data_IF_650798822271
#
_entry.id   IF_650798822271
#
_cell.length_a   1.000
_cell.length_b   1.000
_cell.length_c   1.000
_cell.angle_alpha   90.00
_cell.angle_beta   90.00
_cell.angle_gamma   90.00
#
_symmetry.space_group_name_H-M   'P 1'
#
loop_
_entity.id
_entity.type
_entity.pdbx_description
1 polymer ?
#
# COMPACT_ATOMS: atom_id res chain seq x y z
N UNK A 1 14.66 14.70 -10.34
CA UNK A 1 13.89 14.33 -11.10
C UNK A 1 13.13 13.28 -10.56
N UNK A 2 12.02 13.43 -10.86
CA UNK A 2 11.04 12.78 -9.89
C UNK A 2 11.14 11.11 -9.95
N UNK A 3 10.95 10.18 -8.86
CA UNK A 3 10.64 8.55 -9.48
C UNK A 3 9.32 8.63 -9.97
N UNK A 4 9.04 7.99 -11.11
CA UNK A 4 8.07 7.31 -11.76
C UNK A 4 7.20 6.21 -11.00
N UNK A 5 6.13 6.27 -11.14
CA UNK A 5 5.47 5.09 -10.85
C UNK A 5 5.38 3.60 -11.41
N UNK A 6 5.70 2.66 -10.95
CA UNK A 6 5.89 1.23 -11.59
C UNK A 6 4.40 0.61 -11.75
N UNK A 7 4.16 -0.15 -12.48
CA UNK A 7 2.94 -1.21 -12.40
C UNK A 7 3.80 -2.77 -12.03
N UNK A 8 2.83 -3.10 -11.54
CA UNK A 8 3.36 -4.42 -10.59
C UNK A 8 2.01 -5.20 -10.50
N UNK A 9 1.99 -6.25 -10.83
CA UNK A 9 1.33 -7.48 -10.80
C UNK A 9 1.67 -8.42 -9.38
N UNK A 10 0.50 -8.02 -9.12
CA UNK A 10 0.57 -9.25 -7.03
C UNK A 10 -0.95 -10.26 -7.25
N UNK A 11 -0.39 -11.20 -6.59
CA UNK A 11 -1.69 -11.96 -5.90
C UNK A 11 -2.08 -11.94 -4.88
N UNK A 12 -3.36 -11.58 -4.00
CA UNK A 12 -3.56 -11.08 -3.03
C UNK A 12 -5.20 -12.09 -2.23
N UNK A 13 -4.86 -12.51 -1.57
CA UNK A 13 -6.02 -13.60 -0.19
C UNK A 13 -7.25 -12.25 -1.19
N UNK A 14 -8.66 -13.11 -1.39
CA UNK A 14 -9.63 -12.73 -2.06
C UNK A 14 -10.07 -11.62 -0.63
N UNK A 15 -10.10 -12.43 0.41
CA UNK A 15 -10.55 -11.99 2.16
C UNK A 15 -9.80 -10.96 2.22
N UNK A 16 -8.28 -10.64 2.25
CA UNK A 16 -7.87 -9.52 1.80
C UNK A 16 -7.93 -8.26 0.85
N UNK A 17 -8.24 -8.79 -0.46
CA UNK A 17 -8.13 -7.71 -1.27
C UNK A 17 -9.79 -7.57 -1.28
N UNK A 18 -10.61 -7.82 -0.36
CA UNK A 18 -12.44 -6.96 0.00
C UNK A 18 -11.93 -6.26 0.78
N UNK A 19 -11.54 -6.36 1.89
CA UNK A 19 -11.08 -5.49 3.28
C UNK A 19 -10.80 -4.50 2.96
N UNK A 20 -9.30 -4.38 2.03
CA UNK A 20 -8.55 -3.42 1.27
C UNK A 20 -9.80 -2.22 0.73
N UNK A 21 -10.07 -3.34 -0.03
CA UNK A 21 -11.02 -2.31 -1.04
C UNK A 21 -12.23 -1.91 -0.33
N UNK A 22 -12.59 -2.32 0.70
CA UNK A 22 -13.72 -1.41 1.56
C UNK A 22 -13.16 -0.16 2.63
N UNK A 23 -11.87 -0.37 2.84
CA UNK A 23 -11.21 0.46 3.69
C UNK A 23 -10.70 1.89 2.69
N UNK A 24 -10.27 1.06 1.50
CA UNK A 24 -10.00 2.71 0.16
C UNK A 24 -10.80 3.79 -0.10
N UNK A 25 -12.16 2.71 0.05
CA UNK A 25 -13.52 3.88 -0.13
C UNK A 25 -13.72 4.45 0.75
N UNK A 26 -13.66 4.11 1.88
CA UNK A 26 -13.75 4.94 2.97
C UNK A 26 -13.06 6.35 3.14
N UNK A 27 -11.84 5.82 2.83
CA UNK A 27 -10.71 7.07 2.73
C UNK A 27 -10.84 7.74 1.35
N UNK A 28 -12.06 7.59 0.24
CA UNK A 28 -12.18 8.35 -0.58
C UNK A 28 -10.93 8.09 -1.69
N UNK A 29 -10.36 6.87 -1.38
CA UNK A 29 -8.57 6.75 -2.25
C UNK A 29 -9.16 5.47 -3.07
N UNK A 30 -8.24 5.38 -4.51
CA UNK A 30 -8.24 4.14 -5.26
C UNK A 30 -7.73 3.41 -4.22
N UNK A 31 -7.77 1.98 -4.75
CA UNK A 31 -7.37 0.89 -4.71
C UNK A 31 -5.68 0.83 -4.81
N UNK A 32 -4.82 1.18 -6.03
CA UNK A 32 -3.97 1.40 -5.87
C UNK A 32 -2.94 2.51 -5.18
N UNK A 33 -4.02 3.36 -4.89
CA UNK A 33 -3.03 4.62 -3.88
C UNK A 33 -3.35 3.96 -2.85
N UNK A 34 -4.56 3.47 -2.28
CA UNK A 34 -4.46 2.67 -0.74
C UNK A 34 -2.95 1.70 -0.59
N UNK A 35 -3.15 1.29 -1.54
CA UNK A 35 -2.22 -0.48 -1.28
C UNK A 35 -0.67 0.77 -1.58
N UNK A 36 -0.66 1.73 -1.68
CA UNK A 36 0.85 1.99 -1.99
C UNK A 36 0.95 2.76 -0.54
N UNK A 37 0.16 3.84 -0.09
CA UNK A 37 -0.09 4.38 1.18
C UNK A 37 0.58 3.20 2.32
N UNK A 38 -0.23 2.36 2.58
CA UNK A 38 0.13 0.87 3.10
C UNK A 38 1.96 0.43 3.17
N UNK A 39 2.65 0.15 2.19
CA UNK A 39 3.52 -0.28 1.72
C UNK A 39 4.22 0.65 1.64
N UNK A 40 4.36 2.05 2.00
CA UNK A 40 5.39 3.47 2.25
C UNK A 40 5.14 3.14 3.89
N UNK A 41 3.79 2.98 4.40
CA UNK A 41 4.11 2.77 5.91
C UNK A 41 5.04 1.94 6.53
N UNK A 42 4.74 0.53 5.89
CA UNK A 42 5.43 -0.62 6.33
C UNK A 42 6.56 -0.45 6.44
N UNK A 43 7.65 -0.08 5.37
CA UNK A 43 8.82 0.63 4.83
C UNK A 43 9.52 1.16 5.88
N UNK A 44 8.84 2.28 6.39
CA UNK A 44 9.09 3.42 7.54
C UNK A 44 8.96 2.76 8.38
N UNK A 45 8.24 1.80 8.69
CA UNK A 45 8.28 1.14 9.99
C UNK A 45 9.39 0.59 10.86
N UNK A 46 9.55 -0.65 9.04
CA UNK A 46 10.64 -1.33 9.39
C UNK A 46 11.90 -0.74 9.34
N UNK A 47 12.08 0.61 8.68
CA UNK A 47 13.66 1.37 8.70
C UNK A 47 13.39 1.97 10.23
N UNK A 48 12.47 2.49 10.11
CA UNK A 48 12.72 3.06 12.08
C UNK A 48 13.45 2.27 12.73
N UNK A 49 12.70 1.21 12.67
CA UNK A 49 13.00 -0.03 13.88
C UNK A 49 14.59 -0.26 13.50
N UNK A 50 15.21 -0.53 12.31
CA UNK A 50 16.60 -0.69 12.23
C UNK A 50 17.49 0.59 12.56
N UNK A 51 17.21 1.73 12.45
CA UNK A 51 17.98 2.60 13.03
C UNK A 51 18.45 2.59 14.30
N UNK A 52 19.85 2.66 14.71
CA UNK A 52 20.44 2.55 15.83
C UNK A 52 20.02 4.06 16.68
#
# INVERSE_FOLDING_TARGET
MKPLKEKISITIDNDVLEKIKDHAEKDDRSLSQYINIILKQHIKNIEEKDKP
#
